data_IF_142418044910
#
_entry.id   IF_142418044910
#
_cell.length_a   1.000
_cell.length_b   1.000
_cell.length_c   1.000
_cell.angle_alpha   90.00
_cell.angle_beta   90.00
_cell.angle_gamma   90.00
#
_symmetry.space_group_name_H-M   'P 1'
#
loop_
_entity.id
_entity.type
_entity.pdbx_description
1 polymer ?
#
# COMPACT_ATOMS: atom_id res chain seq x y z
N UNK A 1 -44.60 -38.98 -22.99
CA UNK A 1 -44.15 -37.02 -22.75
C UNK A 1 -42.64 -37.01 -22.10
N UNK A 2 -42.16 -37.07 -23.23
CA UNK A 2 -40.19 -36.32 -22.93
C UNK A 2 -40.34 -35.15 -22.68
N UNK A 3 -40.14 -34.86 -21.49
CA UNK A 3 -39.54 -33.73 -21.30
C UNK A 3 -37.99 -33.70 -21.82
N UNK A 4 -38.15 -32.69 -22.76
CA UNK A 4 -36.52 -32.49 -23.47
C UNK A 4 -36.16 -32.06 -22.58
N UNK A 5 -34.59 -31.90 -22.23
CA UNK A 5 -33.60 -31.00 -21.70
C UNK A 5 -33.47 -29.73 -22.10
N UNK A 6 -33.87 -28.10 -22.35
CA UNK A 6 -33.14 -27.34 -22.60
C UNK A 6 -31.79 -27.17 -22.12
N UNK A 7 -30.76 -27.55 -22.96
CA UNK A 7 -29.33 -27.33 -22.57
C UNK A 7 -28.75 -25.99 -23.30
N UNK A 8 -28.58 -25.15 -21.99
CA UNK A 8 -28.41 -23.87 -22.53
C UNK A 8 -26.88 -23.20 -22.01
N UNK A 9 -25.96 -24.21 -23.01
CA UNK A 9 -24.65 -23.70 -22.82
C UNK A 9 -24.28 -21.91 -23.73
N UNK A 10 -22.97 -21.69 -23.27
CA UNK A 10 -22.16 -20.57 -23.42
C UNK A 10 -22.81 -19.40 -22.54
N UNK A 11 -21.74 -18.37 -22.23
CA UNK A 11 -20.21 -17.87 -22.28
C UNK A 11 -19.59 -18.32 -21.08
N UNK A 12 -18.39 -18.59 -20.98
CA UNK A 12 -17.38 -18.27 -20.36
C UNK A 12 -17.39 -17.40 -20.14
N UNK A 13 -17.21 -16.77 -18.36
CA UNK A 13 -16.71 -15.41 -17.86
C UNK A 13 -15.20 -16.02 -16.96
N UNK A 14 -14.83 -16.47 -17.22
CA UNK A 14 -13.33 -16.44 -16.81
C UNK A 14 -12.83 -15.01 -17.89
N UNK A 15 -12.97 -13.88 -16.86
CA UNK A 15 -12.61 -12.91 -17.11
C UNK A 15 -11.28 -13.00 -15.92
N UNK A 16 -10.33 -13.66 -16.23
CA UNK A 16 -9.00 -13.62 -15.57
C UNK A 16 -8.57 -12.25 -15.99
N UNK A 17 -8.71 -11.47 -15.20
CA UNK A 17 -8.10 -9.96 -15.19
C UNK A 17 -6.63 -10.06 -14.87
N UNK A 18 -5.93 -10.45 -15.90
CA UNK A 18 -4.66 -10.24 -15.98
C UNK A 18 -4.35 -8.63 -15.13
N UNK A 19 -4.05 -8.91 -13.90
CA UNK A 19 -3.43 -7.68 -13.62
C UNK A 19 -1.94 -7.44 -13.99
N UNK A 20 -2.13 -6.55 -14.80
CA UNK A 20 -1.17 -5.79 -15.33
C UNK A 20 0.05 -5.71 -13.89
N UNK A 21 0.96 -6.87 -13.51
CA UNK A 21 1.98 -6.49 -11.93
C UNK A 21 2.61 -4.99 -12.77
N UNK A 22 2.10 -3.80 -12.50
CA UNK A 22 2.74 -3.21 -12.27
C UNK A 22 3.85 -3.10 -11.71
N UNK A 23 5.25 -2.82 -13.03
CA UNK A 23 7.06 -2.81 -12.33
C UNK A 23 6.86 -1.68 -11.47
N UNK A 24 7.62 -1.44 -10.56
CA UNK A 24 8.03 -0.82 -9.67
C UNK A 24 9.46 -0.39 -10.20
N UNK A 25 10.21 0.46 -10.78
CA UNK A 25 11.16 0.95 -10.87
C UNK A 25 11.90 1.07 -9.47
N UNK A 26 13.02 0.19 -9.72
CA UNK A 26 13.98 -0.43 -8.65
C UNK A 26 15.48 0.48 -8.55
N UNK A 27 16.03 0.87 -9.85
CA UNK A 27 17.10 1.38 -9.95
C UNK A 27 17.91 2.52 -9.52
N UNK A 28 16.89 3.18 -9.17
CA UNK A 28 17.57 4.62 -7.87
C UNK A 28 17.36 4.37 -6.51
N UNK A 29 16.94 3.25 -5.88
CA UNK A 29 16.67 3.03 -4.61
C UNK A 29 18.10 3.25 -3.80
N UNK A 30 17.95 3.85 -2.92
CA UNK A 30 19.39 4.37 -1.94
C UNK A 30 20.00 3.84 -1.08
N UNK A 31 21.27 3.30 -1.50
CA UNK A 31 21.78 2.40 -0.54
C UNK A 31 22.09 2.80 0.87
N UNK A 32 22.04 2.23 2.25
CA UNK A 32 22.51 3.02 3.28
C UNK A 32 24.12 2.18 3.89
N UNK A 33 24.70 3.00 4.28
CA UNK A 33 25.74 2.71 4.62
C UNK A 33 25.83 2.98 6.17
N UNK A 34 26.60 2.01 6.96
CA UNK A 34 26.65 1.86 8.76
C UNK A 34 27.07 3.08 9.17
N UNK A 35 28.23 3.46 8.27
CA UNK A 35 29.09 4.68 8.76
C UNK A 35 28.54 6.03 9.04
N UNK A 36 27.58 5.94 8.33
CA UNK A 36 26.49 7.47 8.16
C UNK A 36 25.43 7.81 8.83
N UNK A 37 25.12 6.48 9.50
CA UNK A 37 24.21 6.58 10.59
C UNK A 37 24.65 6.41 12.10
N UNK A 38 23.94 7.45 12.84
CA UNK A 38 23.88 7.52 14.28
C UNK A 38 22.54 6.57 15.00
N UNK A 39 23.08 5.80 16.07
CA UNK A 39 21.81 5.06 16.52
C UNK A 39 22.13 5.28 17.99
N UNK A 40 20.89 5.40 18.58
CA UNK A 40 20.79 6.15 20.00
C UNK A 40 19.42 5.04 20.64
N UNK A 41 19.76 4.48 21.49
CA UNK A 41 18.20 3.39 22.12
C UNK A 41 17.73 4.72 23.23
N UNK A 42 16.91 4.57 23.18
CA UNK A 42 15.77 5.51 23.97
C UNK A 42 14.52 4.73 24.56
N UNK A 43 13.97 5.55 25.88
CA UNK A 43 13.11 4.88 26.15
C UNK A 43 11.79 5.30 25.26
N UNK A 44 10.97 4.29 25.38
CA UNK A 44 9.80 5.08 24.64
C UNK A 44 8.39 5.59 25.07
N UNK A 45 7.79 6.69 24.43
CA UNK A 45 7.00 7.72 24.81
C UNK A 45 5.68 7.67 24.87
N UNK A 46 4.98 7.68 25.86
CA UNK A 46 3.60 7.61 25.46
C UNK A 46 2.61 7.17 26.95
N UNK A 47 1.65 6.49 26.79
CA UNK A 47 0.70 6.07 27.86
C UNK A 47 0.72 4.57 27.92
N UNK A 48 1.85 4.12 28.39
CA UNK A 48 2.49 2.81 28.30
C UNK A 48 2.54 2.83 29.97
N UNK A 49 2.28 1.18 30.13
CA UNK A 49 2.43 0.53 31.25
C UNK A 49 4.19 0.66 31.82
N UNK A 50 4.25 0.39 33.10
CA UNK A 50 5.84 0.12 33.62
C UNK A 50 6.67 -0.73 32.54
N UNK A 51 6.82 -1.46 31.66
CA UNK A 51 7.29 -2.12 30.74
C UNK A 51 8.09 -1.25 29.88
N UNK A 52 7.13 -0.01 28.94
CA UNK A 52 7.73 0.98 28.33
C UNK A 52 8.38 2.11 29.01
N UNK A 53 8.35 2.36 30.07
CA UNK A 53 9.06 3.38 30.93
C UNK A 53 10.41 2.79 31.62
N UNK A 54 10.52 1.57 31.17
CA UNK A 54 11.88 1.24 32.13
C UNK A 54 12.87 1.00 30.65
N UNK A 55 11.80 0.21 29.91
CA UNK A 55 13.17 -0.17 28.80
C UNK A 55 13.51 0.51 27.64
N UNK A 56 14.94 0.69 27.11
CA UNK A 56 15.36 1.15 26.35
C UNK A 56 15.64 0.78 24.86
N UNK A 57 14.05 0.20 24.43
CA UNK A 57 14.02 -0.05 23.23
C UNK A 57 13.60 0.59 22.21
N UNK A 58 13.33 2.15 22.43
CA UNK A 58 13.04 3.02 21.03
C UNK A 58 13.96 2.95 20.60
N UNK A 59 14.23 3.16 19.17
CA UNK A 59 15.37 3.03 18.54
C UNK A 59 15.15 4.92 17.90
N UNK A 60 16.40 5.65 17.74
CA UNK A 60 16.56 6.58 17.17
C UNK A 60 18.26 6.51 16.51
N UNK A 61 17.32 6.97 15.08
CA UNK A 61 18.25 6.93 13.79
C UNK A 61 18.42 8.23 13.41
N UNK A 62 19.47 8.58 13.07
CA UNK A 62 19.69 9.67 12.16
C UNK A 62 20.84 9.42 11.19
N UNK A 63 20.89 9.92 10.13
CA UNK A 63 21.59 9.54 8.78
C UNK A 63 22.04 11.28 9.16
N UNK A 64 23.77 10.96 9.10
CA UNK A 64 24.43 12.30 9.33
C UNK A 64 24.44 12.94 7.71
N UNK A 65 24.79 12.73 6.94
CA UNK A 65 24.56 13.53 5.95
C UNK A 65 23.37 14.39 5.28
N UNK A 66 22.44 13.74 5.44
CA UNK A 66 21.21 14.26 4.96
C UNK A 66 20.35 14.63 6.11
N UNK A 67 20.88 14.59 7.28
CA UNK A 67 20.06 15.32 8.67
C UNK A 67 18.75 14.86 8.76
N UNK A 68 18.12 13.35 8.27
CA UNK A 68 17.22 13.24 8.05
C UNK A 68 16.98 12.04 9.30
N UNK A 69 16.40 12.31 10.42
CA UNK A 69 15.85 11.39 11.80
C UNK A 69 14.66 10.58 11.32
N UNK A 70 14.61 9.71 12.50
CA UNK A 70 13.68 8.16 12.37
C UNK A 70 13.83 7.83 14.06
N UNK A 71 12.37 7.81 14.59
CA UNK A 71 12.12 7.77 16.03
C UNK A 71 11.21 6.29 15.53
N UNK A 72 11.63 5.35 16.02
CA UNK A 72 10.86 4.26 15.85
C UNK A 72 11.02 2.89 16.93
N UNK A 73 9.36 2.97 17.52
CA UNK A 73 8.96 2.19 18.95
C UNK A 73 7.78 1.30 18.11
N UNK A 74 7.95 0.21 17.59
CA UNK A 74 6.49 -0.51 17.27
C UNK A 74 6.84 -2.04 17.90
N UNK A 75 7.56 -2.59 18.53
CA UNK A 75 8.29 -4.10 18.92
C UNK A 75 8.98 -3.67 20.10
N UNK A 76 9.05 -4.94 21.33
CA UNK A 76 9.10 -4.80 22.67
C UNK A 76 10.51 -4.66 22.51
N UNK A 77 11.04 -5.81 20.92
CA UNK A 77 12.72 -5.78 21.20
C UNK A 77 13.23 -4.69 20.05
N UNK A 78 14.34 -4.71 21.21
CA UNK A 78 15.42 -3.17 20.39
C UNK A 78 15.56 -3.64 19.09
N UNK A 79 16.22 -5.05 18.75
CA UNK A 79 16.56 -5.68 17.09
C UNK A 79 15.19 -5.59 16.40
N UNK A 80 14.20 -5.80 16.62
CA UNK A 80 13.24 -5.27 15.63
C UNK A 80 12.90 -4.16 14.92
N UNK A 81 13.15 -3.19 16.32
CA UNK A 81 12.90 -1.52 16.01
C UNK A 81 14.18 -1.25 15.31
N UNK A 82 15.31 -2.39 14.88
CA UNK A 82 16.29 -1.49 14.45
C UNK A 82 16.23 -1.52 13.00
N UNK A 83 15.73 -2.60 12.77
CA UNK A 83 15.51 -3.50 11.31
C UNK A 83 14.15 -2.11 10.97
N UNK A 84 13.06 -2.30 11.53
CA UNK A 84 12.03 -1.33 10.74
C UNK A 84 12.47 0.29 10.73
N UNK A 85 13.50 0.88 11.83
CA UNK A 85 13.52 1.67 11.97
C UNK A 85 14.58 2.37 10.39
N UNK A 86 15.54 1.25 10.10
CA UNK A 86 16.17 1.34 8.74
C UNK A 86 15.60 1.38 7.87
N UNK A 87 14.72 0.54 7.11
CA UNK A 87 13.81 0.34 6.58
C UNK A 87 12.84 2.17 6.36
N UNK A 88 12.13 2.56 7.28
CA UNK A 88 11.84 3.76 7.05
C UNK A 88 12.86 4.57 6.84
N UNK A 89 14.12 4.94 7.57
CA UNK A 89 14.89 5.28 7.12
C UNK A 89 14.93 5.48 5.23
N UNK A 90 15.53 4.26 5.00
CA UNK A 90 15.82 4.41 3.71
C UNK A 90 14.58 4.66 2.57
N UNK A 91 13.46 4.87 3.34
CA UNK A 91 12.27 4.93 2.54
C UNK A 91 12.09 6.53 2.86
N UNK A 92 12.67 7.18 3.55
CA UNK A 92 12.06 8.66 3.70
C UNK A 92 13.83 9.15 2.98
N UNK A 93 14.70 8.78 2.67
CA UNK A 93 15.24 8.66 2.38
C UNK A 93 15.77 8.67 0.36
N UNK A 94 15.04 7.77 0.08
CA UNK A 94 14.09 8.01 -1.56
C UNK A 94 13.30 8.68 -1.79
N UNK A 95 12.51 9.27 -1.07
CA UNK A 95 11.77 10.29 -0.82
C UNK A 95 12.37 11.78 -0.98
N UNK A 96 13.26 11.86 -0.04
CA UNK A 96 14.38 12.78 -0.79
C UNK A 96 14.94 12.82 -1.44
N UNK A 97 15.47 12.05 -1.98
CA UNK A 97 16.28 11.86 -3.52
C UNK A 97 15.84 11.94 -4.64
N UNK A 98 14.79 10.95 -4.36
CA UNK A 98 14.12 10.92 -5.95
C UNK A 98 12.66 11.45 -5.79
N UNK A 99 12.24 12.04 -4.88
CA UNK A 99 10.75 12.67 -4.87
C UNK A 99 9.38 12.10 -5.28
N UNK A 100 8.93 12.56 -6.50
CA UNK A 100 8.46 11.74 -7.12
C UNK A 100 8.23 10.37 -8.26
N UNK A 101 9.59 10.58 -8.48
CA UNK A 101 10.16 8.68 -8.97
C UNK A 101 10.15 8.04 -7.38
N UNK A 102 10.25 8.40 -6.18
CA UNK A 102 10.48 7.42 -5.62
C UNK A 102 9.33 6.05 -5.13
N UNK A 103 10.28 4.62 -4.50
CA UNK A 103 9.00 3.46 -5.08
C UNK A 103 7.52 3.86 -4.01
N UNK A 104 7.82 4.83 -3.09
CA UNK A 104 6.38 5.53 -2.37
C UNK A 104 5.72 6.43 -3.53
N UNK A 105 5.69 7.29 -4.01
CA UNK A 105 5.65 7.80 -5.21
C UNK A 105 4.81 7.30 -6.02
N UNK A 106 5.55 6.14 -6.94
CA UNK A 106 5.16 5.29 -7.93
C UNK A 106 4.03 4.06 -7.58
N UNK A 107 4.22 3.71 -6.28
CA UNK A 107 2.38 3.03 -5.49
C UNK A 107 1.42 4.05 -5.67
N UNK A 108 1.71 5.11 -5.11
CA UNK A 108 0.57 5.83 -4.61
C UNK A 108 0.13 6.29 -6.20
N UNK A 109 0.88 6.90 -7.29
CA UNK A 109 0.22 6.62 -8.84
C UNK A 109 -0.55 5.37 -9.63
N UNK A 110 0.25 4.24 -8.95
CA UNK A 110 -0.51 2.77 -9.25
C UNK A 110 -1.65 2.59 -8.96
N UNK A 111 -1.57 3.13 -7.09
CA UNK A 111 -2.80 2.64 -6.71
C UNK A 111 -3.83 3.40 -6.89
N UNK A 112 -3.76 4.99 -7.10
CA UNK A 112 -4.62 5.80 -7.73
C UNK A 112 -5.19 5.58 -9.38
N UNK A 113 -4.41 5.03 -10.25
CA UNK A 113 -4.98 4.34 -11.37
C UNK A 113 -5.73 3.63 -11.36
N UNK A 114 -5.40 2.76 -10.11
CA UNK A 114 -6.87 1.43 -9.85
C UNK A 114 -7.93 1.63 -9.51
N UNK A 115 -8.00 2.54 -8.22
CA UNK A 115 -8.99 3.43 -7.89
C UNK A 115 -9.98 4.25 -8.62
N UNK A 116 -9.47 4.53 -9.62
CA UNK A 116 -9.94 5.64 -10.26
C UNK A 116 -11.08 5.03 -11.42
N UNK A 117 -10.17 3.56 -12.37
CA UNK A 117 -10.44 2.71 -12.89
C UNK A 117 -11.51 1.91 -12.29
N UNK A 118 -11.19 1.54 -10.81
CA UNK A 118 -12.64 0.73 -10.38
C UNK A 118 -14.13 1.60 -10.13
N UNK A 119 -13.95 2.98 -9.64
CA UNK A 119 -15.02 3.98 -9.53
C UNK A 119 -15.33 4.34 -11.09
N UNK A 120 -14.48 4.38 -12.48
CA UNK A 120 -15.27 4.42 -13.40
C UNK A 120 -16.14 2.68 -14.08
N UNK A 121 -15.84 1.72 -13.93
CA UNK A 121 -16.50 0.75 -13.50
C UNK A 121 -17.53 0.49 -13.27
N UNK A 122 -17.46 1.04 -11.63
CA UNK A 122 -18.84 1.34 -10.62
C UNK A 122 -19.89 1.94 -11.24
N UNK A 123 -19.47 3.12 -11.74
CA UNK A 123 -20.43 3.90 -11.91
C UNK A 123 -20.89 3.81 -13.72
N UNK A 124 -20.32 3.40 -14.98
CA UNK A 124 -21.15 2.15 -16.19
C UNK A 124 -21.82 1.22 -15.76
N UNK A 125 -21.46 0.27 -14.37
CA UNK A 125 -22.38 -0.77 -14.05
C UNK A 125 -23.75 -0.22 -13.34
N UNK A 126 -23.47 1.03 -12.79
CA UNK A 126 -25.01 1.33 -12.35
C UNK A 126 -25.69 2.44 -12.83
N UNK A 127 -25.25 3.10 -14.26
CA UNK A 127 -26.37 3.54 -14.93
C UNK A 127 -26.46 2.28 -15.60
N UNK A 128 -25.64 1.29 -16.14
CA UNK A 128 -26.65 0.06 -17.02
C UNK A 128 -27.59 -0.79 -16.18
N UNK A 129 -27.49 -0.94 -14.61
CA UNK A 129 -28.73 -0.77 -13.80
C UNK A 129 -30.31 -0.08 -13.76
N UNK A 130 -29.75 1.05 -13.91
CA UNK A 130 -30.87 2.05 -13.39
C UNK A 130 -31.40 2.13 -15.04
N UNK A 131 -30.49 2.25 -16.14
CA UNK A 131 -30.80 1.73 -17.77
C UNK A 131 -32.02 0.89 -17.95
N UNK A 132 -31.48 -0.24 -17.04
CA UNK A 132 -32.38 -1.20 -17.39
C UNK A 132 -33.33 -1.56 -16.44
N UNK A 133 -33.97 -0.98 -15.22
CA UNK A 133 -34.93 -1.01 -14.28
C UNK A 133 -35.81 0.23 -15.10
N UNK A 134 -35.22 1.35 -15.75
CA UNK A 134 -36.35 2.24 -16.12
C UNK A 134 -36.88 1.75 -17.73
N UNK A 135 -36.16 0.30 -18.37
CA UNK A 135 -36.92 0.01 -19.23
C UNK A 135 -37.89 -0.95 -19.08
N UNK A 136 -37.75 -1.68 -18.03
CA UNK A 136 -38.92 -2.61 -16.84
C UNK A 136 -39.76 -1.78 -16.60
N UNK A 137 -39.61 -0.51 -16.08
CA UNK A 137 -40.97 0.11 -15.78
C UNK A 137 -41.76 0.81 -17.04
N UNK A 138 -40.93 1.26 -18.07
CA UNK A 138 -41.54 1.92 -19.35
C UNK A 138 -42.62 0.43 -19.74
N UNK A 139 -42.06 -0.88 -19.95
CA UNK A 139 -42.49 -1.74 -20.14
C UNK A 139 -44.40 -2.62 -19.65
N UNK A 140 -44.19 -1.88 -18.16
CA UNK A 140 -45.61 -1.79 -17.04
C UNK A 140 -46.46 -0.69 -17.02
N UNK A 141 -46.52 0.13 -17.64
CA UNK A 141 -46.93 1.27 -17.90
C UNK A 141 -48.17 1.41 -19.30
#
# INVERSE_FOLDING_TARGET
MLKLRSLAGSLSSNLCRLASNAHLDYSRYPTLQESDIEETLMRGSGPGGQAVNKTNNCVFLRHLPTGITVKCHLHRLASKNRIEARKILLEKLDVHLNGEKSIAAQQKALDQKKSTERKRRQGKLHEMKKNWQNREREESE
#
